data_IF_521823031928
#
_entry.id   IF_521823031928
#
_cell.length_a   1.000
_cell.length_b   1.000
_cell.length_c   1.000
_cell.angle_alpha   90.00
_cell.angle_beta   90.00
_cell.angle_gamma   90.00
#
_symmetry.space_group_name_H-M   'P 1'
#
loop_
_entity.id
_entity.type
_entity.pdbx_description
1 polymer ?
#
# COMPACT_ATOMS: atom_id res chain seq x y z
N UNK A 1 0.84 -1.26 -23.35
CA UNK A 1 0.72 -1.85 -21.71
C UNK A 1 1.00 -3.68 -21.97
N UNK A 2 -0.10 -4.11 -22.86
CA UNK A 2 0.27 -5.60 -22.82
C UNK A 2 1.42 -6.21 -23.58
N UNK A 3 2.59 -5.26 -24.66
CA UNK A 3 3.33 -5.56 -25.47
C UNK A 3 4.83 -5.68 -23.98
N UNK A 4 4.50 -4.48 -22.94
CA UNK A 4 5.28 -4.42 -22.21
C UNK A 4 5.45 -5.63 -21.58
N UNK A 5 4.10 -6.15 -20.82
CA UNK A 5 3.80 -7.31 -20.52
C UNK A 5 4.85 -8.41 -20.94
N UNK A 6 4.26 -8.99 -21.76
CA UNK A 6 4.61 -10.00 -23.03
C UNK A 6 6.74 -10.09 -22.55
N UNK A 7 7.06 -8.70 -22.65
CA UNK A 7 8.59 -8.98 -22.82
C UNK A 7 9.04 -8.97 -21.03
N UNK A 8 8.76 -7.90 -20.25
CA UNK A 8 8.50 -7.57 -19.26
C UNK A 8 8.11 -7.65 -17.63
N UNK A 9 7.15 -8.81 -18.24
CA UNK A 9 6.28 -9.44 -17.30
C UNK A 9 5.85 -8.19 -16.05
N UNK A 10 5.81 -8.38 -15.33
CA UNK A 10 5.29 -7.39 -14.16
C UNK A 10 5.78 -5.85 -14.00
N UNK A 11 6.68 -5.57 -14.52
CA UNK A 11 7.31 -4.55 -14.40
C UNK A 11 6.16 -3.32 -14.02
N UNK A 12 5.23 -2.92 -14.85
CA UNK A 12 4.02 -2.37 -15.36
C UNK A 12 3.78 -2.30 -13.58
N UNK A 13 3.31 -3.64 -13.19
CA UNK A 13 2.56 -3.87 -11.23
C UNK A 13 3.49 -3.61 -10.22
N UNK A 14 5.08 -3.52 -10.62
CA UNK A 14 6.36 -3.02 -9.85
C UNK A 14 6.07 -1.77 -9.74
N UNK A 15 6.19 -1.08 -10.34
CA UNK A 15 6.45 0.09 -10.78
C UNK A 15 5.71 1.32 -11.07
N UNK A 16 4.50 1.53 -11.82
CA UNK A 16 3.95 2.28 -12.47
C UNK A 16 2.44 2.01 -12.28
N UNK A 17 1.86 1.17 -11.46
CA UNK A 17 0.62 0.75 -10.95
C UNK A 17 0.41 1.57 -9.85
N UNK A 18 -0.73 2.52 -9.47
CA UNK A 18 -1.15 2.91 -8.64
C UNK A 18 -1.24 2.33 -7.12
N UNK A 19 -1.69 1.43 -7.29
CA UNK A 19 -2.17 0.50 -5.94
C UNK A 19 -0.29 0.27 -5.28
N UNK A 20 -0.08 -0.41 -6.48
CA UNK A 20 1.74 -0.67 -5.74
C UNK A 20 2.33 1.20 -5.16
N UNK A 21 2.26 2.07 -5.81
CA UNK A 21 2.43 3.11 -5.41
C UNK A 21 2.00 3.52 -3.61
N UNK A 22 0.55 3.16 -3.76
CA UNK A 22 -0.14 3.67 -2.53
C UNK A 22 -0.02 2.39 -1.23
N UNK A 23 0.13 1.50 -1.85
CA UNK A 23 0.56 0.61 -0.36
C UNK A 23 2.16 0.16 -0.20
N UNK A 24 3.51 0.68 -1.41
CA UNK A 24 4.67 1.32 -0.80
C UNK A 24 4.55 2.52 0.21
N UNK A 25 3.40 3.31 -0.39
CA UNK A 25 3.93 4.41 1.05
C UNK A 25 2.91 4.25 2.18
N UNK A 26 2.04 3.17 2.18
CA UNK A 26 1.55 3.40 3.38
C UNK A 26 2.35 2.21 4.41
N UNK A 27 3.53 1.35 3.57
CA UNK A 27 4.52 0.30 4.15
C UNK A 27 5.74 1.42 4.72
N UNK A 28 5.42 2.34 3.73
CA UNK A 28 6.97 3.11 4.11
C UNK A 28 6.27 3.94 5.73
N UNK A 29 5.33 4.23 6.38
CA UNK A 29 4.34 5.00 6.95
C UNK A 29 4.60 4.12 8.40
N UNK A 30 4.39 3.00 8.18
CA UNK A 30 4.80 1.57 9.36
C UNK A 30 6.13 1.75 9.40
N UNK A 31 6.84 1.54 8.45
CA UNK A 31 8.14 1.40 8.62
C UNK A 31 8.85 2.20 9.89
N UNK A 32 8.01 3.58 9.07
CA UNK A 32 8.70 4.83 9.89
C UNK A 32 8.28 4.88 11.26
N UNK A 33 7.14 4.75 11.72
CA UNK A 33 6.71 4.46 13.32
C UNK A 33 7.04 3.58 14.20
N UNK A 34 6.84 2.03 13.36
CA UNK A 34 7.38 1.27 14.43
C UNK A 34 8.93 0.50 13.92
N UNK A 35 9.55 0.88 13.23
CA UNK A 35 10.87 1.04 12.97
C UNK A 35 10.89 -0.42 12.07
N UNK A 36 12.26 -1.22 11.70
CA UNK A 36 12.75 -2.24 11.29
C UNK A 36 11.98 -3.44 11.31
N UNK A 37 11.94 -4.11 10.93
CA UNK A 37 11.15 -5.56 10.68
C UNK A 37 11.45 -6.24 12.00
N UNK A 38 12.97 -6.16 12.65
CA UNK A 38 13.45 -7.04 13.66
C UNK A 38 12.43 -6.30 15.24
N UNK A 39 11.98 -4.59 14.96
CA UNK A 39 11.54 -3.98 15.86
C UNK A 39 10.22 -4.83 16.10
N UNK A 40 9.46 -4.59 14.63
CA UNK A 40 8.30 -4.48 14.28
C UNK A 40 7.89 -6.09 14.70
N UNK A 41 8.35 -7.04 14.73
CA UNK A 41 8.18 -8.52 14.95
C UNK A 41 8.32 -8.62 16.77
N UNK A 42 9.29 -8.13 17.32
CA UNK A 42 9.50 -7.94 18.63
C UNK A 42 8.10 -7.22 19.12
N UNK A 43 7.57 -6.08 18.22
CA UNK A 43 6.38 -5.04 19.06
C UNK A 43 4.91 -6.14 18.97
N UNK A 44 5.00 -6.86 17.73
CA UNK A 44 3.73 -7.42 17.58
C UNK A 44 3.13 -8.59 18.82
N UNK A 45 4.64 -9.37 19.08
CA UNK A 45 4.78 -10.29 20.11
C UNK A 45 4.47 -9.43 21.61
N UNK A 46 4.76 -8.34 21.61
CA UNK A 46 4.45 -8.06 22.82
C UNK A 46 2.83 -7.75 23.39
N UNK A 47 2.62 -7.81 24.95
CA UNK A 47 1.32 -7.81 25.19
C UNK A 47 0.96 -6.50 24.96
N UNK A 48 -0.54 -5.99 25.22
CA UNK A 48 -1.35 -5.21 24.89
C UNK A 48 -1.24 -3.88 25.51
N UNK A 49 -0.55 -3.17 25.23
CA UNK A 49 -0.14 -1.95 26.54
C UNK A 49 -0.35 -0.90 25.97
N UNK A 50 -0.19 0.53 26.42
CA UNK A 50 -0.68 2.46 25.84
C UNK A 50 0.19 2.30 24.86
N UNK A 51 1.13 2.32 25.04
CA UNK A 51 2.45 2.42 23.71
C UNK A 51 2.00 1.90 22.40
N UNK A 52 1.57 0.24 22.72
CA UNK A 52 1.21 -0.45 21.44
C UNK A 52 0.23 0.07 20.69
N UNK A 53 -1.28 0.37 21.39
CA UNK A 53 -2.44 1.14 21.12
C UNK A 53 -1.96 2.75 20.35
N UNK A 54 -1.17 3.46 21.38
CA UNK A 54 -0.72 4.75 20.79
C UNK A 54 0.01 4.90 19.37
N UNK A 55 0.91 3.90 19.35
CA UNK A 55 1.60 3.91 18.24
C UNK A 55 0.25 3.31 17.20
N UNK A 56 0.09 2.20 17.12
CA UNK A 56 -1.39 1.75 16.48
C UNK A 56 -2.24 2.71 15.57
N UNK A 57 -2.78 3.27 16.51
CA UNK A 57 -3.76 4.33 16.55
C UNK A 57 -3.44 5.68 15.34
N UNK A 58 -1.44 6.16 15.88
CA UNK A 58 -0.97 6.92 14.96
C UNK A 58 -0.97 6.18 13.65
N UNK A 59 -0.72 4.76 13.35
CA UNK A 59 -0.51 5.20 12.05
C UNK A 59 -1.86 4.55 11.17
N UNK A 60 -2.84 4.28 11.84
CA UNK A 60 -4.36 4.53 11.06
C UNK A 60 -4.58 5.93 11.20
N UNK A 61 -4.30 6.86 11.76
CA UNK A 61 -4.67 8.26 11.53
C UNK A 61 -4.19 8.68 10.74
N UNK A 62 -3.03 8.41 10.54
CA UNK A 62 -1.60 8.83 9.18
C UNK A 62 -2.49 8.44 7.53
N UNK A 63 -2.53 6.98 8.15
CA UNK A 63 -3.50 6.52 6.96
C UNK A 63 -4.50 6.66 6.30
N UNK A 64 -5.64 7.53 7.27
CA UNK A 64 -6.44 8.06 7.27
C UNK A 64 -6.41 9.51 6.48
N UNK A 65 -5.98 10.25 7.01
CA UNK A 65 -5.15 11.86 6.67
C UNK A 65 -4.84 11.29 4.86
N UNK A 66 -3.98 11.05 4.60
CA UNK A 66 -3.65 10.47 3.48
C UNK A 66 -4.65 9.50 2.53
N UNK A 67 -5.42 9.10 2.61
CA UNK A 67 -6.65 8.70 1.92
C UNK A 67 -7.52 9.89 1.79
N UNK A 68 -8.07 10.57 2.83
CA UNK A 68 -9.03 11.66 2.48
C UNK A 68 -7.75 12.79 1.75
N UNK A 69 -6.72 12.81 1.93
CA UNK A 69 -5.73 13.93 1.06
C UNK A 69 -6.06 13.42 -0.13
N UNK A 70 -5.99 12.30 -0.93
CA UNK A 70 -5.84 11.38 -1.85
C UNK A 70 -7.74 11.92 -2.67
N UNK A 71 -8.71 11.55 -1.87
CA UNK A 71 -10.20 11.61 -2.13
C UNK A 71 -10.04 13.01 -2.30
N UNK A 72 -9.62 13.92 -1.51
CA UNK A 72 -10.05 15.65 -2.04
C UNK A 72 -9.36 15.80 -3.16
N UNK A 73 -8.11 15.22 -3.09
CA UNK A 73 -7.65 15.72 -4.85
C UNK A 73 -8.30 14.86 -5.89
N UNK A 74 -8.79 13.71 -6.23
CA UNK A 74 -9.50 13.41 -6.63
C UNK A 74 -10.99 13.83 -7.32
N UNK A 75 -11.33 14.13 -6.19
CA UNK A 75 -12.48 14.68 -6.12
C UNK A 75 -12.73 16.34 -6.77
N UNK A 76 -11.56 16.69 -6.69
CA UNK A 76 -11.11 18.44 -6.75
C UNK A 76 -10.63 18.55 -8.34
N UNK A 77 -10.60 17.48 -8.99
CA UNK A 77 -10.16 16.96 -10.32
C UNK A 77 -11.57 16.62 -11.31
N UNK A 78 -12.51 16.20 -10.49
CA UNK A 78 -13.94 16.49 -11.24
C UNK A 78 -15.17 17.07 -10.66
N UNK A 79 -15.24 17.66 -9.58
CA UNK A 79 -16.29 18.79 -9.28
C UNK A 79 -15.38 20.40 -9.95
N UNK A 80 -14.07 20.31 -10.24
CA UNK A 80 -13.25 22.10 -10.29
C UNK A 80 -12.79 22.24 -8.97
N UNK A 81 -11.51 22.54 -9.07
CA UNK A 81 -11.06 23.31 -7.47
C UNK A 81 -11.36 24.10 -7.10
N UNK A 82 -11.91 25.39 -8.06
CA UNK A 82 -12.54 26.82 -7.28
C UNK A 82 -13.93 26.69 -7.13
N UNK A 83 -14.38 25.10 -6.81
CA UNK A 83 -15.94 24.76 -6.21
C UNK A 83 -15.51 24.24 -4.80
N UNK A 84 -14.20 23.52 -4.44
CA UNK A 84 -13.54 23.01 -3.54
C UNK A 84 -13.17 23.98 -2.69
N UNK A 85 -12.10 24.46 -3.05
CA UNK A 85 -11.21 25.51 -2.38
C UNK A 85 -12.14 26.95 -1.89
N UNK A 86 -12.65 27.48 -3.50
CA UNK A 86 -13.31 28.81 -3.28
C UNK A 86 -13.93 28.98 -2.00
N UNK A 87 -14.74 27.61 -1.63
CA UNK A 87 -15.48 28.01 -0.63
C UNK A 87 -14.98 28.09 0.96
N UNK A 88 -13.99 27.70 0.70
CA UNK A 88 -12.94 27.75 2.06
C UNK A 88 -12.52 28.92 2.39
N UNK A 89 -12.02 30.12 1.42
CA UNK A 89 -12.23 31.08 1.92
C UNK A 89 -13.15 31.76 2.91
N UNK A 90 -14.33 31.74 2.57
CA UNK A 90 -15.21 32.14 3.05
C UNK A 90 -15.61 32.18 4.79
N UNK A 91 -14.40 31.05 4.45
CA UNK A 91 -14.86 30.22 6.06
C UNK A 91 -13.66 30.21 7.20
N UNK A 92 -13.27 31.64 7.53
CA UNK A 92 -12.05 32.10 8.51
C UNK A 92 -12.38 31.23 10.21
N UNK A 93 -13.45 30.85 10.41
CA UNK A 93 -13.41 30.11 11.73
C UNK A 93 -14.58 28.48 11.50
N UNK A 94 -14.05 26.97 10.93
CA UNK A 94 -14.37 26.16 11.34
C UNK A 94 -15.82 26.43 10.62
N UNK A 95 -16.28 26.03 9.89
CA UNK A 95 -17.56 25.53 9.08
C UNK A 95 -17.41 24.69 8.27
N UNK A 96 -18.38 23.76 8.51
CA UNK A 96 -18.74 22.66 7.53
C UNK A 96 -19.16 23.42 5.68
N UNK A 97 -18.45 22.87 4.94
CA UNK A 97 -18.27 23.95 3.22
C UNK A 97 -20.04 23.34 3.33
N UNK A 98 -20.78 24.42 2.47
CA UNK A 98 -22.01 23.91 2.03
C UNK A 98 -21.51 23.30 0.57
N UNK A 99 -21.00 22.40 1.11
CA UNK A 99 -21.03 21.27 -0.49
C UNK A 99 -22.07 20.69 -0.37
N UNK A 100 -22.59 19.82 -1.40
CA UNK A 100 -23.51 19.62 -2.01
C UNK A 100 -23.50 18.00 -1.92
N UNK A 101 -24.79 17.38 -0.94
CA UNK A 101 -24.13 15.92 -0.99
C UNK A 101 -23.67 15.24 -1.17
N UNK A 102 -24.22 14.85 -2.77
CA UNK A 102 -22.95 14.18 -3.35
C UNK A 102 -21.36 14.38 -3.84
N UNK A 103 -20.78 15.56 -2.98
CA UNK A 103 -19.35 15.90 -3.06
C UNK A 103 -19.16 15.14 -1.59
N UNK A 104 -20.15 14.96 -0.55
CA UNK A 104 -19.46 14.50 0.75
C UNK A 104 -19.83 13.02 0.42
N UNK A 105 -20.49 12.17 0.10
CA UNK A 105 -20.53 10.83 -0.38
C UNK A 105 -19.60 10.53 -1.60
N UNK A 106 -18.99 11.37 -2.63
CA UNK A 106 -17.92 10.85 -2.93
C UNK A 106 -16.56 10.72 -2.40
N UNK A 107 -16.61 11.56 -1.49
CA UNK A 107 -15.19 12.02 -0.31
C UNK A 107 -15.25 10.71 0.10
N UNK A 108 -16.46 10.43 0.96
CA UNK A 108 -16.39 9.26 1.93
C UNK A 108 -16.16 8.30 1.26
N UNK A 109 -16.70 7.58 -0.14
CA UNK A 109 -16.28 6.61 -0.20
C UNK A 109 -15.03 6.33 -1.24
N UNK A 110 -14.56 7.37 -1.47
CA UNK A 110 -12.74 7.73 -2.41
C UNK A 110 -12.10 7.68 -1.38
N UNK A 111 -12.16 8.17 0.06
CA UNK A 111 -11.67 8.13 1.50
C UNK A 111 -11.50 6.46 1.83
N UNK A 112 -12.95 5.84 2.37
CA UNK A 112 -12.47 4.74 2.14
C UNK A 112 -12.35 3.35 1.41
N UNK A 113 -12.61 3.45 -0.06
CA UNK A 113 -11.86 2.81 -0.61
C UNK A 113 -10.24 2.72 -0.77
N UNK A 114 -9.64 4.07 -0.75
CA UNK A 114 -8.23 4.00 -0.78
C UNK A 114 -7.55 3.46 0.80
N UNK A 115 -8.87 4.29 1.84
CA UNK A 115 -7.93 3.56 3.43
C UNK A 115 -8.00 2.28 2.82
N UNK A 116 -8.95 0.99 2.92
CA UNK A 116 -9.21 -0.22 2.72
C UNK A 116 -8.49 -1.02 1.73
N UNK A 117 -8.22 -0.74 0.32
CA UNK A 117 -7.14 -0.98 -0.40
C UNK A 117 -5.58 -0.84 -0.29
N UNK A 118 -4.99 0.52 0.05
CA UNK A 118 -3.45 0.52 0.43
C UNK A 118 -3.55 0.30 2.18
N UNK A 119 -4.49 -0.13 2.57
CA UNK A 119 -3.89 -0.15 3.78
C UNK A 119 -4.27 -1.82 4.42
N UNK A 120 -5.31 -2.54 3.79
CA UNK A 120 -6.10 -4.07 4.18
C UNK A 120 -5.81 -4.73 3.56
N UNK A 121 -6.44 -4.68 1.89
CA UNK A 121 -6.53 -5.34 0.97
C UNK A 121 -5.29 -5.63 0.20
N UNK A 122 -4.09 -4.60 0.00
CA UNK A 122 -2.70 -4.57 -0.37
C UNK A 122 -2.87 -5.83 -1.81
N UNK A 123 -2.00 -6.82 -1.49
CA UNK A 123 -1.78 -7.75 -2.85
C UNK A 123 -3.19 -8.49 -2.82
N UNK A 124 -4.28 -8.32 -2.16
CA UNK A 124 -5.61 -9.05 -2.62
C UNK A 124 -6.25 -8.74 -3.55
N UNK A 125 -6.37 -7.49 -3.56
CA UNK A 125 -6.68 -6.56 -4.73
C UNK A 125 -6.30 -6.71 -5.69
N UNK A 126 -5.10 -6.87 -6.37
CA UNK A 126 -4.17 -7.55 -7.60
C UNK A 126 -4.49 -8.91 -8.00
N UNK A 127 -4.76 -9.43 -6.97
CA UNK A 127 -5.24 -10.85 -6.98
C UNK A 127 -6.21 -11.31 -7.81
N UNK A 128 -7.25 -11.02 -6.65
CA UNK A 128 -8.95 -11.49 -7.09
C UNK A 128 -9.48 -10.50 -7.53
N UNK A 129 -9.57 -9.08 -7.67
CA UNK A 129 -9.86 -7.36 -8.20
C UNK A 129 -10.02 -7.35 -9.44
N UNK A 130 -8.48 -7.31 -9.29
CA UNK A 130 -7.76 -6.59 -10.47
C UNK A 130 -7.70 -7.57 -11.41
N UNK A 131 -8.79 -7.47 -13.05
CA UNK A 131 -8.55 -7.90 -14.26
C UNK A 131 -7.26 -7.70 -14.94
N UNK A 132 -6.43 -6.61 -14.99
CA UNK A 132 -5.30 -6.93 -15.42
C UNK A 132 -4.16 -7.92 -14.73
N UNK A 133 -4.08 -8.06 -13.32
CA UNK A 133 -3.62 -9.14 -12.62
C UNK A 133 -3.91 -10.74 -13.79
N UNK A 134 -4.79 -11.10 -13.75
CA UNK A 134 -5.33 -12.29 -13.89
C UNK A 134 -5.05 -12.40 -15.54
N UNK A 135 -5.46 -11.50 -16.29
CA UNK A 135 -4.97 -11.40 -17.95
C UNK A 135 -3.32 -11.68 -17.90
N UNK A 136 -2.52 -11.19 -17.12
CA UNK A 136 -1.25 -10.93 -17.31
C UNK A 136 -0.39 -12.53 -16.91
N UNK A 137 -0.96 -13.46 -15.96
CA UNK A 137 -0.65 -14.90 -15.30
C UNK A 137 -1.00 -15.90 -17.05
N UNK A 138 -1.86 -14.96 -17.81
CA UNK A 138 -1.89 -15.71 -18.96
C UNK A 138 -0.94 -15.49 -20.06
N UNK A 139 -0.47 -14.78 -20.01
CA UNK A 139 0.17 -13.49 -21.09
C UNK A 139 1.96 -13.79 -21.17
N UNK A 140 2.29 -14.39 -20.10
CA UNK A 140 3.81 -14.78 -19.89
C UNK A 140 4.20 -16.07 -20.82
N UNK A 141 4.95 -15.83 -21.31
CA UNK A 141 5.70 -16.81 -22.32
C UNK A 141 7.05 -17.60 -22.03
N UNK A 142 7.81 -18.60 -22.25
CA UNK A 142 9.28 -18.90 -22.10
C UNK A 142 10.28 -18.04 -22.00
N UNK A 143 9.61 -16.69 -22.98
CA UNK A 143 11.41 -15.93 -22.80
C UNK A 143 10.82 -14.38 -22.15
N UNK A 144 9.39 -14.67 -21.48
CA UNK A 144 9.06 -13.44 -20.29
C UNK A 144 9.89 -13.63 -19.39
N UNK A 145 10.63 -11.66 -18.88
CA UNK A 145 11.53 -12.11 -17.75
C UNK A 145 10.55 -12.19 -16.48
N UNK A 146 10.83 -13.22 -15.87
CA UNK A 146 10.17 -13.14 -14.74
C UNK A 146 10.62 -13.23 -12.90
N UNK A 147 10.44 -12.87 -12.17
CA UNK A 147 10.83 -12.91 -11.02
C UNK A 147 10.41 -14.57 -10.43
N UNK A 148 11.46 -15.11 -10.58
CA UNK A 148 10.84 -16.42 -10.25
C UNK A 148 11.89 -16.49 -8.55
N UNK A 149 11.48 -17.98 -7.81
CA UNK A 149 12.14 -18.42 -6.78
C UNK A 149 12.56 -19.42 -6.79
N UNK A 150 13.62 -19.35 -6.50
CA UNK A 150 14.93 -20.12 -6.97
C UNK A 150 14.96 -21.23 -5.26
N UNK A 151 14.06 -22.51 -5.62
CA UNK A 151 14.27 -23.52 -4.11
C UNK A 151 15.75 -24.07 -3.70
N UNK A 152 16.31 -24.11 -4.68
CA UNK A 152 17.69 -25.17 -4.66
C UNK A 152 18.31 -23.72 -3.74
N UNK A 153 18.26 -22.54 -4.25
CA UNK A 153 19.13 -21.70 -3.84
C UNK A 153 18.51 -21.10 -2.44
N UNK A 154 17.34 -21.41 -2.37
CA UNK A 154 16.42 -20.39 -1.07
C UNK A 154 16.62 -21.36 0.34
N UNK A 155 16.16 -22.42 -0.13
CA UNK A 155 15.72 -23.38 1.33
C UNK A 155 17.33 -24.41 1.59
N UNK A 156 16.96 -24.74 2.97
CA UNK A 156 15.54 -24.11 3.90
C UNK A 156 15.99 -22.83 4.46
N UNK A 157 15.11 -21.98 4.69
CA UNK A 157 14.95 -20.33 5.15
C UNK A 157 15.23 -20.22 6.66
N UNK A 158 15.66 -19.47 7.30
CA UNK A 158 15.77 -19.48 8.82
C UNK A 158 16.23 -17.76 8.73
N UNK A 159 16.33 -17.42 10.26
CA UNK A 159 16.79 -16.31 10.58
C UNK A 159 18.58 -16.22 10.73
N UNK A 160 18.78 -15.01 9.80
CA UNK A 160 19.97 -15.06 10.28
C UNK A 160 20.69 -14.40 10.77
N UNK A 161 21.92 -14.43 11.91
CA UNK A 161 22.21 -13.62 12.60
C UNK A 161 23.45 -12.82 11.33
N UNK A 162 23.72 -10.86 11.58
CA UNK A 162 24.74 -10.71 11.07
C UNK A 162 26.40 -10.69 10.98
N UNK A 163 26.65 -11.95 9.44
CA UNK A 163 27.99 -11.98 9.60
C UNK A 163 28.21 -13.76 9.67
N UNK A 164 27.19 -14.69 9.95
CA UNK A 164 27.74 -15.78 9.76
C UNK A 164 26.67 -16.51 8.65
N UNK A 165 27.31 -17.01 7.44
CA UNK A 165 27.11 -17.89 6.80
C UNK A 165 26.67 -19.84 7.11
N UNK A 166 25.84 -19.89 8.28
CA UNK A 166 25.71 -21.10 8.48
C UNK A 166 25.28 -22.02 7.67
N UNK A 167 26.23 -22.98 6.99
CA UNK A 167 26.35 -24.26 6.08
C UNK A 167 25.48 -24.81 5.52
N UNK A 168 23.97 -24.68 6.44
CA UNK A 168 22.71 -25.54 6.18
C UNK A 168 21.63 -24.63 6.46
N UNK A 169 21.95 -23.65 5.77
CA UNK A 169 20.86 -22.63 5.37
C UNK A 169 20.82 -21.93 4.02
N UNK A 170 19.80 -22.14 3.71
CA UNK A 170 19.49 -21.33 1.92
C UNK A 170 19.93 -19.87 1.85
N UNK A 171 19.63 -19.42 0.62
CA UNK A 171 20.10 -17.89 1.20
C UNK A 171 18.52 -16.87 1.70
N UNK A 172 18.01 -17.52 1.35
CA UNK A 172 16.04 -16.99 1.58
C UNK A 172 15.67 -16.77 3.16
N UNK A 173 15.56 -15.87 4.04
CA UNK A 173 15.21 -15.66 5.29
C UNK A 173 14.03 -15.37 5.10
N UNK A 174 13.14 -15.72 6.12
CA UNK A 174 11.56 -15.53 6.35
C UNK A 174 11.01 -13.89 6.69
N UNK A 175 10.36 -13.60 5.53
CA UNK A 175 10.37 -12.35 5.27
C UNK A 175 8.84 -12.01 5.80
N UNK A 176 7.94 -13.19 6.56
CA UNK A 176 6.10 -12.80 6.90
C UNK A 176 6.26 -11.47 7.73
#
# INVERSE_FOLDING_TARGET
>A
LFMVTVYAGRVWCGYACPQTIWTHLYQHVEKWVLGERNKRIKFDKSPMGPKKIAKRSLIYFIWFVLSAITAATFVSYVAGTDYLYGSWQMIGFIPFPDWPTWIWVSMFIFTFATYANAGYMREQMCIQICPYGRCQSVMFDKDTLIVSYDYERGEPRGARKKGTHPENLGDCIDCT
#
